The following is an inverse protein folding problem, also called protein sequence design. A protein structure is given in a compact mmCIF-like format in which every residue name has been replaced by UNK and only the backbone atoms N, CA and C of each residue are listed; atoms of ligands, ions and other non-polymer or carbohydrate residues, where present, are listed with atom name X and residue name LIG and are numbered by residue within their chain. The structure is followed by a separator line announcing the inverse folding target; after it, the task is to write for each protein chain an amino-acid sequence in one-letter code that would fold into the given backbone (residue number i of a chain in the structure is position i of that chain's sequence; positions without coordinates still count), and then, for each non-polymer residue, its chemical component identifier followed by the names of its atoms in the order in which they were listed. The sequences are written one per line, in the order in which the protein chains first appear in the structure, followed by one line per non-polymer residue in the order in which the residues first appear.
data_IF_050343159128
#
_entry.id   IF_050343159128
#
_cell.length_a   1.000
_cell.length_b   1.000
_cell.length_c   1.000
_cell.angle_alpha   90.00
_cell.angle_beta   90.00
_cell.angle_gamma   90.00
#
_symmetry.space_group_name_H-M   'P 1'
#
loop_
_entity.id
_entity.type
_entity.pdbx_description
1 polymer ?
#
# COMPACT_ATOMS: atom_id res chain seq x y z
N UNK A 1 35.97 -5.32 -10.07
CA UNK A 1 35.02 -5.35 -9.12
C UNK A 1 33.63 -4.25 -9.06
N UNK A 2 33.07 -3.86 -10.05
CA UNK A 2 31.95 -3.07 -9.57
C UNK A 2 30.99 -3.38 -9.16
N UNK A 3 30.35 -3.36 -7.50
CA UNK A 3 29.36 -3.05 -7.08
C UNK A 3 28.27 -2.66 -7.48
N UNK A 4 27.17 -2.76 -8.12
CA UNK A 4 25.71 -2.17 -8.35
C UNK A 4 24.98 -2.71 -7.71
N UNK A 5 25.20 -1.77 -7.01
CA UNK A 5 24.16 -1.06 -5.80
C UNK A 5 22.69 -1.20 -6.34
N UNK A 6 21.48 -1.88 -5.75
CA UNK A 6 20.41 -1.71 -6.05
C UNK A 6 20.08 0.33 -6.60
N UNK A 7 19.52 0.38 -8.16
CA UNK A 7 19.29 1.84 -7.81
C UNK A 7 17.96 1.21 -8.15
N UNK A 8 17.52 2.44 -7.22
CA UNK A 8 15.70 2.42 -6.82
C UNK A 8 15.33 3.32 -8.39
N UNK A 9 15.04 2.63 -9.01
CA UNK A 9 14.35 3.09 -10.55
C UNK A 9 13.07 4.38 -10.23
N UNK A 10 13.60 5.30 -10.36
CA UNK A 10 12.75 6.14 -10.07
C UNK A 10 11.25 6.25 -10.91
N UNK A 11 9.99 5.48 -10.79
CA UNK A 11 8.52 5.45 -11.26
C UNK A 11 7.62 6.85 -12.03
N UNK A 12 7.16 6.64 -13.31
CA UNK A 12 6.79 7.90 -13.38
C UNK A 12 4.96 7.42 -13.39
N UNK A 13 4.37 8.02 -12.49
CA UNK A 13 3.12 7.98 -12.78
C UNK A 13 2.33 6.66 -12.35
N UNK A 14 1.89 5.98 -11.11
CA UNK A 14 1.51 4.72 -10.88
C UNK A 14 -0.06 4.93 -11.23
N UNK A 15 -0.64 4.32 -12.42
CA UNK A 15 -2.32 4.39 -12.34
C UNK A 15 -2.45 3.23 -11.13
N UNK A 16 -3.54 3.22 -10.54
CA UNK A 16 -4.26 2.56 -9.45
C UNK A 16 -5.61 2.13 -10.15
N UNK A 17 -5.62 1.05 -9.64
CA UNK A 17 -7.13 0.23 -10.08
C UNK A 17 -7.18 -0.80 -8.96
N UNK A 18 -8.15 -0.16 -8.25
CA UNK A 18 -9.05 -1.29 -6.78
C UNK A 18 -10.02 -1.57 -7.15
N UNK A 19 -10.17 -3.09 -6.98
CA UNK A 19 -11.50 -4.01 -7.20
C UNK A 19 -11.68 -4.03 -5.36
N UNK A 20 -12.80 -4.09 -4.81
CA UNK A 20 -13.12 -4.45 -3.33
C UNK A 20 -14.13 -5.35 -4.04
N UNK A 21 -14.39 -6.65 -3.54
CA UNK A 21 -15.27 -7.66 -3.60
C UNK A 21 -15.65 -7.82 -1.77
N UNK A 22 -16.90 -7.26 -1.24
CA UNK A 22 -17.44 -7.21 -0.43
C UNK A 22 -18.09 -8.51 -0.60
N UNK A 23 -18.81 -9.52 0.04
CA UNK A 23 -19.10 -10.98 0.32
C UNK A 23 -20.24 -10.08 1.04
N UNK A 24 -21.62 -9.86 0.55
CA UNK A 24 -22.61 -9.41 1.20
C UNK A 24 -23.40 -10.97 2.07
N UNK A 25 -23.26 -10.25 3.23
CA UNK A 25 -24.14 -11.02 4.62
C UNK A 25 -25.07 -10.25 5.00
N UNK A 26 -26.58 -9.90 4.71
CA UNK A 26 -27.13 -9.77 5.38
C UNK A 26 -27.85 -10.28 6.03
N UNK A 27 -28.08 -10.32 7.39
CA UNK A 27 -29.02 -11.23 8.34
C UNK A 27 -29.82 -9.96 8.94
N UNK A 28 -30.73 -10.63 8.89
CA UNK A 28 -31.75 -10.25 9.23
C UNK A 28 -31.73 -10.33 11.50
N UNK A 29 -31.51 -9.45 11.67
CA UNK A 29 -31.60 -9.50 13.16
C UNK A 29 -33.15 -10.27 13.56
N UNK A 30 -33.62 -11.37 13.85
CA UNK A 30 -34.19 -12.19 14.89
C UNK A 30 -33.86 -12.37 16.47
N UNK A 31 -34.22 -12.06 17.30
CA UNK A 31 -33.85 -11.62 18.71
C UNK A 31 -32.84 -13.20 18.94
N UNK A 32 -32.04 -12.91 19.45
CA UNK A 32 -30.74 -13.83 20.59
C UNK A 32 -30.07 -15.36 19.95
N UNK A 33 -29.89 -14.48 18.50
CA UNK A 33 -28.64 -15.37 17.55
C UNK A 33 -27.56 -14.55 17.97
N UNK A 34 -25.99 -15.79 18.06
CA UNK A 34 -25.11 -15.00 17.81
C UNK A 34 -25.01 -14.10 16.83
N UNK A 35 -24.00 -13.07 17.17
CA UNK A 35 -23.86 -12.28 15.79
C UNK A 35 -23.26 -13.06 14.90
N UNK A 36 -23.79 -13.12 13.10
CA UNK A 36 -22.69 -13.76 12.35
C UNK A 36 -21.54 -13.43 12.22
N UNK A 37 -20.42 -14.56 11.52
CA UNK A 37 -19.42 -14.30 12.15
C UNK A 37 -18.63 -13.40 11.02
N UNK A 38 -17.87 -12.85 10.76
CA UNK A 38 -17.65 -11.89 10.16
C UNK A 38 -17.48 -12.34 8.45
N UNK A 39 -17.92 -11.63 7.42
CA UNK A 39 -17.51 -12.43 5.96
C UNK A 39 -16.17 -11.58 5.57
N UNK A 40 -15.79 -12.92 4.58
CA UNK A 40 -14.59 -12.03 3.99
C UNK A 40 -14.71 -11.14 3.10
N UNK A 41 -13.65 -10.31 3.23
CA UNK A 41 -13.73 -9.21 2.30
C UNK A 41 -12.37 -9.05 1.49
N UNK A 42 -12.19 -9.09 0.12
CA UNK A 42 -11.25 -8.83 -0.53
C UNK A 42 -10.93 -7.79 -1.37
N UNK A 43 -9.60 -7.29 -1.46
CA UNK A 43 -9.32 -6.31 -2.93
C UNK A 43 -8.45 -6.41 -3.54
N UNK A 44 -8.24 -6.36 -4.91
CA UNK A 44 -7.33 -6.08 -5.50
C UNK A 44 -6.53 -4.86 -6.04
N UNK A 45 -5.52 -4.89 -6.23
CA UNK A 45 -4.89 -3.05 -6.55
C UNK A 45 -4.04 -3.68 -7.38
N UNK A 46 -3.81 -3.01 -8.63
CA UNK A 46 -2.61 -3.07 -10.03
C UNK A 46 -2.16 -1.34 -9.86
N UNK A 47 -0.64 -1.16 -9.94
CA UNK A 47 -0.04 -0.19 -10.23
C UNK A 47 0.90 -0.73 -11.19
N UNK A 48 0.01 -0.07 -12.24
CA UNK A 48 1.36 0.08 -13.29
C UNK A 48 1.92 1.37 -13.54
N UNK A 49 3.15 1.21 -13.66
CA UNK A 49 4.43 2.07 -13.50
C UNK A 49 5.09 2.35 -14.55
N UNK A 50 4.91 3.67 -14.88
CA UNK A 50 5.83 4.45 -16.06
C UNK A 50 6.72 5.04 -16.01
N UNK A 51 8.04 4.28 -16.02
CA UNK A 51 9.51 4.78 -15.75
C UNK A 51 10.10 5.87 -16.98
N UNK A 52 10.37 7.00 -16.62
CA UNK A 52 11.06 7.79 -17.53
C UNK A 52 12.47 7.36 -17.77
N UNK A 53 12.89 6.97 -18.76
CA UNK A 53 14.05 6.34 -18.95
C UNK A 53 14.19 5.05 -18.54
N UNK A 54 13.63 4.31 -17.79
CA UNK A 54 13.57 2.59 -17.85
C UNK A 54 12.59 2.04 -18.31
N UNK A 55 12.49 0.73 -17.73
CA UNK A 55 11.60 -0.35 -17.94
C UNK A 55 10.37 -0.31 -17.18
N UNK A 56 9.07 -0.22 -17.84
CA UNK A 56 8.03 -0.09 -16.87
C UNK A 56 7.40 -1.44 -16.37
N UNK A 57 6.66 -1.34 -15.11
CA UNK A 57 6.22 -2.83 -14.56
C UNK A 57 5.17 -2.63 -13.98
N UNK A 58 4.48 -3.59 -13.63
CA UNK A 58 3.40 -3.31 -12.71
C UNK A 58 3.34 -4.11 -11.58
N UNK A 59 3.13 -3.81 -10.49
CA UNK A 59 2.79 -4.51 -9.13
C UNK A 59 1.99 -4.99 -9.09
N UNK A 60 1.24 -5.25 -7.94
CA UNK A 60 -0.05 -6.01 -7.59
C UNK A 60 -0.35 -6.48 -6.11
N UNK A 61 -1.05 -6.33 -5.59
CA UNK A 61 -1.65 -6.35 -3.87
C UNK A 61 -3.02 -7.26 -4.04
N UNK A 62 -3.06 -8.42 -3.55
CA UNK A 62 -4.28 -9.07 -3.14
C UNK A 62 -4.27 -8.82 -1.56
N UNK A 63 -5.10 -8.24 -1.00
CA UNK A 63 -5.65 -8.25 0.51
C UNK A 63 -6.98 -9.00 0.62
N UNK A 64 -6.93 -9.76 1.55
CA UNK A 64 -8.19 -10.25 1.84
C UNK A 64 -8.67 -10.02 3.56
N UNK A 65 -9.43 -10.02 4.18
CA UNK A 65 -9.90 -9.41 5.48
C UNK A 65 -11.02 -10.22 5.75
N UNK A 66 -11.45 -11.06 7.52
CA UNK A 66 -11.73 -10.71 7.96
C UNK A 66 -12.06 -10.76 9.43
N UNK A 67 -12.84 -9.85 9.52
CA UNK A 67 -12.87 -8.98 11.29
C UNK A 67 -11.68 -8.50 11.62
N UNK A 68 -10.82 -8.31 12.49
CA UNK A 68 -9.61 -7.98 12.37
C UNK A 68 -8.21 -8.68 11.79
N UNK A 69 -8.52 -9.60 11.15
CA UNK A 69 -7.73 -10.50 10.45
C UNK A 69 -7.45 -10.26 9.35
N UNK A 70 -6.08 -9.64 9.14
CA UNK A 70 -5.90 -8.96 7.38
C UNK A 70 -4.78 -10.14 7.37
N UNK A 71 -4.91 -10.31 5.91
CA UNK A 71 -3.83 -11.39 4.74
C UNK A 71 -4.07 -10.52 3.62
N UNK A 72 -2.14 -10.09 3.24
CA UNK A 72 -1.92 -9.80 2.03
C UNK A 72 -0.72 -10.67 1.37
N UNK A 73 -0.90 -10.23 -0.14
CA UNK A 73 0.14 -11.34 -0.93
C UNK A 73 0.18 -9.77 -2.46
N UNK A 74 1.90 -9.93 -2.46
CA UNK A 74 2.19 -8.82 -3.51
C UNK A 74 3.10 -9.74 -4.08
N UNK A 75 3.20 -8.66 -5.50
CA UNK A 75 3.80 -9.56 -6.94
C UNK A 75 4.26 -7.77 -7.21
N UNK A 76 5.79 -8.20 -7.01
CA UNK A 76 6.36 -6.96 -7.79
C UNK A 76 6.51 -5.52 -7.21
N UNK A 77 6.47 -5.56 -5.96
CA UNK A 77 6.25 -4.53 -4.87
C UNK A 77 7.21 -4.24 -4.39
N UNK A 78 8.33 -4.86 -3.81
CA UNK A 78 9.43 -4.92 -2.87
C UNK A 78 10.77 -4.56 -4.09
N UNK A 79 10.32 -5.49 -5.40
CA UNK A 79 11.49 -5.38 -6.43
C UNK A 79 10.84 -6.25 -7.51
N UNK A 80 11.00 -5.88 -9.03
CA UNK A 80 10.51 -6.33 -9.81
C UNK A 80 10.98 -8.01 -9.86
N UNK A 81 10.14 -9.04 -10.02
CA UNK A 81 10.62 -10.22 -9.50
C UNK A 81 10.30 -10.92 -8.23
N UNK A 82 10.08 -10.04 -7.41
CA UNK A 82 9.62 -10.65 -5.82
C UNK A 82 8.42 -10.80 -5.92
N UNK A 83 7.57 -11.46 -5.06
CA UNK A 83 6.81 -12.01 -4.48
C UNK A 83 6.56 -12.03 -2.69
N UNK A 84 5.47 -11.81 -2.07
CA UNK A 84 5.72 -11.38 -0.45
C UNK A 84 4.16 -11.58 0.40
N UNK A 85 4.26 -12.57 1.17
CA UNK A 85 3.17 -12.82 2.22
C UNK A 85 3.07 -12.33 3.34
N UNK A 86 2.17 -11.45 4.12
CA UNK A 86 2.07 -11.03 4.90
C UNK A 86 0.77 -11.31 5.49
N UNK A 87 0.75 -11.38 7.31
CA UNK A 87 -0.47 -11.84 8.14
C UNK A 87 -0.38 -10.34 9.00
N UNK A 88 -1.53 -10.30 9.18
CA UNK A 88 -1.75 -8.53 10.29
C UNK A 88 -3.25 -8.85 10.85
N UNK A 89 -2.98 -7.91 11.61
CA UNK A 89 -3.94 -7.91 13.05
C UNK A 89 -4.85 -6.28 13.00
N UNK A 90 -5.90 -6.16 12.61
CA UNK A 90 -6.30 -5.05 12.58
C UNK A 90 -7.42 -4.44 13.46
N UNK A 91 -6.55 -3.70 14.55
CA UNK A 91 -7.26 -2.58 15.25
C UNK A 91 -8.00 -1.06 14.87
N UNK A 92 -9.25 -1.22 15.41
CA UNK A 92 -9.40 0.14 14.84
C UNK A 92 -10.84 0.71 15.86
N UNK A 93 -10.93 1.68 15.61
CA UNK A 93 -11.87 2.69 16.87
C UNK A 93 -11.79 4.19 16.59
N UNK A 94 -12.60 4.89 17.14
CA UNK A 94 -12.85 6.42 17.01
C UNK A 94 -14.19 6.46 17.08
N UNK A 95 -14.82 8.07 17.09
CA UNK A 95 -15.86 8.63 16.53
C UNK A 95 -15.92 9.66 15.50
N UNK A 96 -15.43 10.71 15.87
CA UNK A 96 -15.30 12.11 14.92
C UNK A 96 -13.80 11.96 14.06
N UNK A 97 -12.63 11.39 15.14
CA UNK A 97 -11.47 10.85 14.95
C UNK A 97 -11.37 9.47 14.55
N UNK A 98 -11.60 9.00 13.34
CA UNK A 98 -11.35 7.20 13.19
C UNK A 98 -10.35 7.20 13.25
N UNK A 99 -9.54 6.10 13.05
CA UNK A 99 -8.04 5.33 12.90
C UNK A 99 -8.58 4.01 12.87
N UNK A 100 -7.27 3.31 12.30
CA UNK A 100 -6.84 1.95 11.62
C UNK A 100 -5.38 1.73 11.98
N UNK A 101 -5.36 0.21 12.34
CA UNK A 101 -4.09 0.13 13.07
C UNK A 101 -3.98 -1.57 12.76
N UNK A 102 -2.83 -1.79 11.72
CA UNK A 102 -2.35 -3.06 11.06
C UNK A 102 -1.16 -3.63 11.55
N UNK A 103 -0.72 -4.17 12.53
CA UNK A 103 0.66 -4.42 12.28
C UNK A 103 0.96 -5.78 11.30
N UNK A 104 2.13 -5.86 10.61
CA UNK A 104 2.19 -7.21 9.97
C UNK A 104 3.69 -7.72 10.12
N UNK A 105 2.85 -8.73 9.78
CA UNK A 105 4.52 -9.65 9.37
C UNK A 105 4.28 -10.46 8.16
N UNK A 106 5.42 -10.41 7.39
CA UNK A 106 5.75 -11.17 6.33
C UNK A 106 6.70 -11.73 5.65
N UNK A 107 7.22 -12.26 4.66
CA UNK A 107 8.14 -12.57 4.23
C UNK A 107 8.34 -12.27 2.47
N UNK A 108 9.30 -12.04 1.98
CA UNK A 108 9.09 -12.37 0.42
C UNK A 108 10.43 -13.23 -0.17
N UNK A 109 10.16 -13.12 -1.36
CA UNK A 109 10.83 -14.42 -2.09
C UNK A 109 10.78 -14.05 -3.85
N UNK A 110 12.06 -14.78 -4.29
CA UNK A 110 11.99 -14.32 -5.71
C UNK A 110 13.02 -13.54 -5.95
N UNK A 111 13.47 -12.33 -6.39
CA UNK A 111 14.66 -11.15 -6.40
C UNK A 111 15.08 -11.07 -5.20
N UNK A 112 14.12 -10.56 -4.11
CA UNK A 112 14.23 -10.55 -3.07
C UNK A 112 13.84 -11.41 -2.14
N UNK A 113 14.82 -11.80 -1.25
CA UNK A 113 14.46 -12.72 0.02
C UNK A 113 14.67 -11.96 1.50
N UNK A 114 13.50 -12.15 1.76
CA UNK A 114 13.45 -11.05 3.20
C UNK A 114 12.57 -11.24 3.92
N UNK A 115 13.08 -11.06 5.43
CA UNK A 115 11.54 -11.05 6.37
C UNK A 115 11.07 -9.72 6.82
N UNK A 116 10.18 -8.96 6.64
CA UNK A 116 9.91 -8.04 6.40
C UNK A 116 8.69 -8.13 7.44
N UNK A 117 8.74 -7.59 8.65
CA UNK A 117 7.73 -7.07 9.80
C UNK A 117 7.44 -5.10 8.85
N UNK A 118 6.08 -5.48 9.50
CA UNK A 118 5.73 -3.95 8.23
C UNK A 118 4.83 -3.28 9.45
N UNK A 119 3.75 -2.21 9.29
CA UNK A 119 2.86 -1.81 9.78
C UNK A 119 2.13 -0.71 8.46
N UNK A 120 0.20 -1.05 9.12
CA UNK A 120 -0.39 0.28 8.06
C UNK A 120 -1.08 0.86 8.96
N UNK A 121 -1.18 2.19 8.71
CA UNK A 121 -2.27 2.89 9.55
C UNK A 121 -2.92 4.02 8.53
N UNK A 122 -4.11 4.06 9.02
CA UNK A 122 -5.28 5.22 8.58
C UNK A 122 -5.97 5.73 9.73
N UNK A 123 -5.51 7.43 9.47
CA UNK A 123 -6.43 8.01 10.61
C UNK A 123 -7.39 8.95 9.39
N UNK A 124 -8.83 9.28 9.84
CA UNK A 124 -9.87 9.75 9.50
C UNK A 124 -10.02 10.79 9.78
N UNK A 125 -10.63 11.84 9.46
CA UNK A 125 -11.56 12.99 10.38
C UNK A 125 -11.68 13.71 9.27
N UNK A 126 -13.45 13.87 9.20
CA UNK A 126 -14.22 14.59 8.32
C UNK A 126 -13.85 14.40 6.95
N UNK A 127 -13.07 14.79 6.06
CA UNK A 127 -13.02 15.20 4.67
C UNK A 127 -11.78 14.67 4.67
N UNK A 128 -10.70 14.24 5.23
CA UNK A 128 -9.61 14.49 5.26
C UNK A 128 -9.48 13.02 5.66
N UNK A 129 -8.20 12.39 5.01
CA UNK A 129 -7.49 11.51 5.98
C UNK A 129 -5.93 11.03 5.55
N UNK A 130 -5.23 10.31 6.28
CA UNK A 130 -4.10 10.20 6.14
C UNK A 130 -3.70 8.39 6.45
N UNK A 131 -2.90 8.05 5.46
CA UNK A 131 -2.49 6.50 5.20
C UNK A 131 -1.13 6.27 5.50
N UNK A 132 -0.39 5.59 5.93
CA UNK A 132 1.11 5.18 5.77
C UNK A 132 0.59 4.01 6.08
N UNK A 133 1.63 3.10 5.20
CA UNK A 133 2.75 1.93 5.44
C UNK A 133 3.96 2.24 5.41
N UNK A 134 4.57 1.39 6.46
CA UNK A 134 5.79 1.62 6.77
C UNK A 134 6.74 -0.02 6.77
N UNK A 135 7.40 -0.61 6.11
CA UNK A 135 8.46 -1.56 6.01
C UNK A 135 9.65 -2.04 6.41
N UNK A 136 10.16 -2.34 7.27
CA UNK A 136 11.73 -3.06 7.33
C UNK A 136 12.35 -3.71 6.67
N UNK A 137 12.30 -3.99 5.64
CA UNK A 137 12.76 -5.09 4.76
C UNK A 137 14.22 -5.61 5.15
N UNK A 138 14.33 -6.56 5.62
CA UNK A 138 15.57 -7.56 6.17
C UNK A 138 15.57 -8.48 5.55
N UNK A 139 16.84 -8.74 4.39
CA UNK A 139 16.67 -9.88 3.60
C UNK A 139 18.38 -10.19 4.01
N UNK A 140 18.34 -11.91 3.89
CA UNK A 140 18.89 -12.76 4.27
C UNK A 140 20.47 -12.32 3.86
N UNK A 141 21.19 -11.18 3.28
CA UNK A 141 22.49 -10.66 3.04
C UNK A 141 22.32 -9.46 4.20
N UNK A 142 22.96 -9.37 4.94
CA UNK A 142 22.68 -8.32 6.01
C UNK A 142 22.82 -6.71 5.92
N UNK A 143 23.97 -6.28 4.02
CA UNK A 143 24.32 -5.28 3.69
C UNK A 143 23.34 -4.58 3.12
N UNK A 144 22.08 -5.11 2.84
CA UNK A 144 21.11 -4.73 2.03
C UNK A 144 19.41 -4.71 2.51
N UNK A 145 19.98 -4.22 3.74
CA UNK A 145 18.63 -3.98 4.72
C UNK A 145 18.29 -2.43 4.61
N UNK A 146 17.00 -2.00 4.43
CA UNK A 146 16.11 -0.95 4.00
C UNK A 146 14.68 -0.67 4.58
N UNK A 147 14.56 0.68 4.85
CA UNK A 147 13.13 0.65 5.50
C UNK A 147 12.47 1.22 4.32
N UNK A 148 11.35 0.70 3.93
CA UNK A 148 10.13 1.58 2.94
C UNK A 148 9.08 2.01 3.80
N UNK A 149 8.66 3.48 3.36
CA UNK A 149 7.59 4.04 3.96
C UNK A 149 6.94 4.51 2.83
N UNK A 150 5.29 4.71 2.46
CA UNK A 150 4.52 5.52 1.78
C UNK A 150 3.58 6.01 2.91
N UNK A 151 3.47 7.21 2.47
CA UNK A 151 2.52 7.74 3.34
C UNK A 151 1.05 8.55 2.08
N UNK A 152 0.18 8.82 2.35
CA UNK A 152 -0.95 10.03 1.72
C UNK A 152 -1.75 11.01 2.73
N UNK A 153 -1.41 12.12 2.31
CA UNK A 153 -2.42 13.25 2.81
C UNK A 153 -3.80 13.20 2.16
N UNK A 154 -4.98 12.70 2.15
CA UNK A 154 -6.24 12.64 1.00
C UNK A 154 -6.79 13.45 1.83
N UNK A 155 -7.81 14.35 0.82
CA UNK A 155 -8.60 14.84 0.56
C UNK A 155 -10.19 14.48 0.06
N UNK A 156 -11.18 14.74 0.37
CA UNK A 156 -12.42 14.50 0.14
C UNK A 156 -13.61 15.48 -0.34
N UNK A 157 -13.20 15.88 -1.23
CA UNK A 157 -14.31 17.23 -1.63
C UNK A 157 -15.60 16.41 -2.04
N UNK A 158 -15.75 15.39 -2.43
CA UNK A 158 -16.94 14.74 -2.51
C UNK A 158 -16.43 13.19 -2.47
N UNK A 159 -17.26 12.04 -2.19
CA UNK A 159 -18.14 10.67 -1.93
C UNK A 159 -16.75 10.01 -2.95
N UNK A 160 -16.43 10.72 -4.35
CA UNK A 160 -16.34 9.38 -5.77
C UNK A 160 -15.10 10.30 -5.80
N UNK A 161 -14.42 11.04 -5.46
CA UNK A 161 -13.28 11.96 -5.25
C UNK A 161 -12.30 12.22 -4.45
N UNK A 162 -11.27 11.18 -4.22
CA UNK A 162 -9.89 11.43 -3.07
C UNK A 162 -8.81 12.29 -3.78
N UNK A 163 -8.39 13.52 -3.34
CA UNK A 163 -6.96 14.34 -4.06
C UNK A 163 -6.55 14.15 -2.74
N UNK A 164 -4.95 14.61 -2.80
CA UNK A 164 -4.22 14.61 -1.80
C UNK A 164 -2.43 14.77 -2.45
N UNK A 165 -1.31 14.51 -1.59
CA UNK A 165 -0.13 14.33 -1.23
C UNK A 165 0.10 13.39 -0.64
N UNK A 166 1.19 12.19 -1.88
CA UNK A 166 1.74 11.30 -1.35
C UNK A 166 3.10 11.57 -1.44
N UNK A 167 4.20 10.76 -0.26
CA UNK A 167 5.06 10.85 -0.32
C UNK A 167 5.71 9.04 -0.13
N UNK A 168 6.52 8.72 -1.02
CA UNK A 168 7.29 6.99 -0.95
C UNK A 168 9.12 7.86 -0.17
N UNK A 169 9.14 6.96 0.76
CA UNK A 169 10.84 6.87 1.11
C UNK A 169 11.29 5.40 1.03
N UNK A 170 12.39 5.67 0.69
CA UNK A 170 13.23 4.23 1.02
C UNK A 170 14.61 4.56 1.58
N UNK A 171 15.09 3.98 2.30
CA UNK A 171 16.57 4.05 2.93
C UNK A 171 17.03 3.02 3.29
N UNK A 172 18.09 3.17 1.99
CA UNK A 172 19.11 1.60 2.41
C UNK A 172 20.31 2.34 3.74
N UNK A 173 20.37 1.15 4.38
CA UNK A 173 21.33 1.04 5.39
C UNK A 173 22.65 1.94 4.61
N UNK A 174 23.48 2.83 4.92
CA UNK A 174 24.31 3.69 4.48
C UNK A 174 24.11 4.24 3.15
N UNK A 175 23.07 4.17 2.57
CA UNK A 175 22.84 4.77 1.13
C UNK A 175 22.28 5.85 1.64
N UNK A 176 22.21 7.42 0.71
CA UNK A 176 21.53 8.21 0.85
C UNK A 176 19.55 7.84 0.69
N UNK A 177 19.21 8.94 0.90
CA UNK A 177 17.41 8.92 1.07
C UNK A 177 16.86 9.39 -0.40
N UNK A 178 16.38 7.86 -0.84
CA UNK A 178 15.52 8.41 -1.90
C UNK A 178 13.92 8.66 -1.73
N UNK A 179 13.27 10.11 -2.18
CA UNK A 179 11.94 10.35 -1.23
C UNK A 179 11.62 10.87 -3.03
N UNK A 180 10.39 10.10 -3.01
CA UNK A 180 9.58 10.47 -4.01
C UNK A 180 8.07 10.95 -3.67
N UNK A 181 7.75 12.56 -3.94
CA UNK A 181 6.67 13.14 -3.35
C UNK A 181 5.75 13.97 -4.57
N UNK A 182 4.40 14.03 -4.07
CA UNK A 182 3.38 14.02 -5.37
C UNK A 182 2.11 14.30 -5.06
N UNK A 183 1.61 15.04 -6.17
CA UNK A 183 -0.35 14.99 -5.68
C UNK A 183 -0.48 13.84 -6.62
N UNK A 184 -1.82 12.97 -5.87
CA UNK A 184 -2.68 12.42 -6.52
C UNK A 184 -4.01 12.82 -6.67
N UNK A 185 -4.61 11.73 -7.70
CA UNK A 185 -6.24 12.10 -7.66
C UNK A 185 -6.38 10.68 -7.87
N UNK A 186 -7.87 10.16 -6.77
CA UNK A 186 -8.44 9.03 -7.68
C UNK A 186 -9.96 9.20 -7.15
N UNK A 187 -11.05 8.93 -8.36
CA UNK A 187 -12.03 8.32 -8.32
C UNK A 187 -12.40 6.88 -8.23
N UNK A 188 -13.76 7.10 -7.46
CA UNK A 188 -14.55 5.74 -6.97
C UNK A 188 -15.38 5.67 -7.56
N UNK A 189 -16.08 4.76 -7.93
CA UNK A 189 -17.29 4.34 -8.81
C UNK A 189 -17.76 2.46 -8.16
N UNK A 190 -18.94 2.57 -7.47
CA UNK A 190 -19.07 2.05 -6.69
C UNK A 190 -18.06 1.05 -5.89
N UNK A 191 -17.71 0.04 -6.34
CA UNK A 191 -16.54 -0.80 -5.75
C UNK A 191 -15.25 -0.49 -6.21
N UNK A 192 -15.11 0.00 -7.58
CA UNK A 192 -13.86 0.28 -8.24
C UNK A 192 -13.53 1.66 -8.01
N UNK A 193 -11.87 1.92 -7.74
CA UNK A 193 -11.18 2.85 -7.88
C UNK A 193 -10.23 3.42 -8.62
N UNK A 194 -10.03 4.26 -9.40
CA UNK A 194 -8.92 4.27 -10.18
C UNK A 194 -8.42 5.52 -10.03
N UNK A 195 -7.20 5.43 -9.89
CA UNK A 195 -6.20 7.02 -9.35
C UNK A 195 -4.85 6.90 -10.57
N UNK A 196 -4.29 7.72 -10.30
CA UNK A 196 -3.48 8.30 -10.28
C UNK A 196 -2.07 9.40 -9.56
N UNK A 197 -0.77 8.90 -9.39
CA UNK A 197 0.13 9.82 -8.72
C UNK A 197 1.13 10.51 -9.51
N UNK A 198 1.45 11.28 -9.35
CA UNK A 198 2.63 12.13 -10.42
C UNK A 198 3.75 12.57 -9.10
N UNK A 199 4.76 11.63 -9.15
CA UNK A 199 6.16 11.97 -8.24
C UNK A 199 6.65 13.20 -8.79
N UNK A 200 7.61 13.60 -7.92
CA UNK A 200 8.50 15.00 -8.30
C UNK A 200 8.29 15.61 -9.53
N UNK A 201 7.55 16.33 -9.65
CA UNK A 201 6.52 16.95 -11.05
C UNK A 201 8.20 18.19 -11.51
N UNK A 202 8.26 18.24 -12.31
CA UNK A 202 9.20 19.03 -12.77
C UNK A 202 11.06 19.00 -12.37
N UNK A 203 10.90 17.74 -11.78
CA UNK A 203 12.20 17.50 -12.06
C UNK A 203 12.95 16.57 -12.75
N UNK A 204 13.64 16.40 -12.87
CA UNK A 204 14.44 14.95 -13.83
C UNK A 204 14.50 13.56 -13.69
N UNK A 205 14.06 13.19 -12.45
CA UNK A 205 13.41 12.34 -11.83
C UNK A 205 11.95 12.26 -11.63
N UNK A 206 11.78 13.03 -12.72
CA UNK A 206 9.75 12.50 -12.53
C UNK A 206 9.45 11.29 -12.66
N UNK A 207 8.31 11.07 -12.09
CA UNK A 207 7.59 9.72 -12.10
C UNK A 207 6.22 9.55 -11.54
#
# INVERSE_FOLDING_TARGET
MTTVGPRASAALGALIATVALAGEGEAENCCGAPAPAPAWEFAVTAYPTIVRGGSNYTSGVLVAQRGALHLEARVNYESVGARSAFVGWTFAGGDDLTWEFTPLLGGAWGTTQAFVPGLEATLGWRRFDFYVEAEYVRPREESSRYLYAWSELGFRPVEWLRVGLAAQRTRAYGAERDILRGPFAQLTWRRITLGGFWFNPGSKDQV
#
